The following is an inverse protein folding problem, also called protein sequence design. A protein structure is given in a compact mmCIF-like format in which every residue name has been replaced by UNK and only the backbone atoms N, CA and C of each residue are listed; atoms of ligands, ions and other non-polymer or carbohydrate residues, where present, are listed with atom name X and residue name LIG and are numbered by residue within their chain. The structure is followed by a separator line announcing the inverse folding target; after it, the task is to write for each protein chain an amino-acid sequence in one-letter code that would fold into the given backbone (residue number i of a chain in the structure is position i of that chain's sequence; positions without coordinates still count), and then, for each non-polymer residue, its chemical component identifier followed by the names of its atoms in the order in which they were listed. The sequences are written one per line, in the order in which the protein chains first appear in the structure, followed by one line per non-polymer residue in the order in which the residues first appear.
data_IF_574438460086
#
_entry.id   IF_574438460086
#
_cell.length_a   1.000
_cell.length_b   1.000
_cell.length_c   1.000
_cell.angle_alpha   90.00
_cell.angle_beta   90.00
_cell.angle_gamma   90.00
#
_symmetry.space_group_name_H-M   'P 1'
#
loop_
_entity.id
_entity.type
_entity.pdbx_description
1 polymer ?
#
# COMPACT_ATOMS: atom_id res chain seq x y z
N UNK A 1 -21.23 55.36 23.92
CA UNK A 1 -22.11 53.70 23.58
C UNK A 1 -21.17 53.21 22.08
N UNK A 2 -19.97 53.81 21.86
CA UNK A 2 -19.99 53.83 20.72
C UNK A 2 -18.57 53.00 20.17
N UNK A 3 -17.70 52.60 21.25
CA UNK A 3 -16.78 51.78 21.21
C UNK A 3 -16.94 50.25 20.74
N UNK A 4 -17.99 49.63 21.00
CA UNK A 4 -18.90 48.41 20.73
C UNK A 4 -19.37 48.06 19.57
N UNK A 5 -19.67 49.17 19.05
CA UNK A 5 -19.47 49.39 17.17
C UNK A 5 -18.58 49.42 16.18
N UNK A 6 -17.86 49.93 17.01
CA UNK A 6 -16.39 49.89 15.98
C UNK A 6 -15.91 48.66 16.18
N UNK A 7 -15.50 48.17 16.96
CA UNK A 7 -15.24 46.63 17.30
C UNK A 7 -15.50 45.35 16.48
N UNK A 8 -17.30 45.93 16.46
CA UNK A 8 -17.85 44.77 15.51
C UNK A 8 -17.87 45.04 13.90
N UNK A 9 -17.18 46.01 13.55
CA UNK A 9 -17.00 46.46 11.76
C UNK A 9 -15.73 46.03 11.73
N UNK A 10 -14.75 46.21 12.61
CA UNK A 10 -13.42 45.62 12.13
C UNK A 10 -12.59 44.29 11.63
N UNK A 11 -14.38 43.46 12.19
CA UNK A 11 -13.50 41.74 12.27
C UNK A 11 -14.75 40.92 11.02
N UNK A 12 -15.27 42.24 10.07
CA UNK A 12 -16.37 41.59 9.27
C UNK A 12 -15.82 42.21 7.58
N UNK A 13 -14.66 41.38 7.34
CA UNK A 13 -14.49 41.93 5.53
C UNK A 13 -13.02 40.88 5.62
N UNK A 14 -13.12 39.83 6.03
CA UNK A 14 -11.88 38.83 4.84
C UNK A 14 -12.71 39.08 3.26
N UNK A 15 -12.23 40.09 2.60
CA UNK A 15 -12.60 40.00 1.32
C UNK A 15 -13.32 38.69 0.76
N UNK A 16 -14.37 38.57 0.16
CA UNK A 16 -14.90 37.42 -0.50
C UNK A 16 -14.47 37.68 -1.56
N UNK A 17 -13.11 36.44 -2.13
CA UNK A 17 -12.66 36.76 -3.58
C UNK A 17 -13.40 35.82 -4.35
N UNK A 18 -14.05 35.76 -4.88
CA UNK A 18 -14.91 34.72 -5.95
C UNK A 18 -13.75 34.28 -6.67
N UNK A 19 -14.50 33.10 -7.32
CA UNK A 19 -13.74 31.77 -7.56
C UNK A 19 -12.61 32.03 -8.84
N UNK A 20 -13.29 33.01 -9.73
CA UNK A 20 -12.86 33.45 -11.10
C UNK A 20 -11.57 34.62 -10.98
N UNK A 21 -10.83 34.39 -9.54
CA UNK A 21 -9.71 35.94 -9.26
C UNK A 21 -8.92 34.42 -8.65
N UNK A 22 -8.87 33.16 -7.87
CA UNK A 22 -8.23 32.16 -7.72
C UNK A 22 -7.37 31.60 -8.84
N UNK A 23 -6.52 31.76 -8.89
CA UNK A 23 -5.42 30.80 -9.19
C UNK A 23 -5.54 29.10 -9.50
N UNK A 24 -5.94 29.05 -8.32
CA UNK A 24 -6.61 27.45 -8.43
C UNK A 24 -7.60 26.95 -9.38
N UNK A 25 -8.27 28.06 -9.32
CA UNK A 25 -9.57 27.57 -9.90
C UNK A 25 -9.10 26.90 -11.39
N UNK A 26 -8.13 27.36 -12.08
CA UNK A 26 -7.70 27.20 -12.94
C UNK A 26 -6.48 26.14 -13.11
N UNK A 27 -5.70 25.99 -12.40
CA UNK A 27 -4.84 25.31 -12.26
C UNK A 27 -4.91 23.76 -11.55
N UNK A 28 -6.26 23.84 -10.06
CA UNK A 28 -6.40 22.43 -9.58
C UNK A 28 -6.88 21.73 -10.81
N UNK A 29 -8.08 22.07 -11.43
CA UNK A 29 -8.49 21.06 -12.30
C UNK A 29 -7.54 20.80 -13.70
N UNK A 30 -6.99 21.45 -13.76
CA UNK A 30 -5.85 20.62 -14.88
C UNK A 30 -5.10 19.21 -14.36
N UNK A 31 -4.44 20.02 -12.79
CA UNK A 31 -3.92 18.95 -12.85
C UNK A 31 -4.69 17.48 -12.43
N UNK A 32 -6.21 17.74 -11.59
CA UNK A 32 -7.16 16.69 -11.01
C UNK A 32 -7.34 15.95 -12.66
N UNK A 33 -7.34 16.81 -13.84
CA UNK A 33 -7.51 16.09 -14.95
C UNK A 33 -6.33 14.95 -15.39
N UNK A 34 -5.28 15.77 -15.40
CA UNK A 34 -3.91 14.80 -15.79
C UNK A 34 -3.63 13.53 -14.68
N UNK A 35 -4.21 13.90 -13.87
CA UNK A 35 -4.13 12.62 -12.55
C UNK A 35 -5.00 11.68 -12.86
N UNK A 36 -6.20 12.25 -13.58
CA UNK A 36 -7.60 11.43 -13.77
C UNK A 36 -6.82 10.24 -14.91
N UNK A 37 -6.63 10.85 -16.34
CA UNK A 37 -6.51 10.16 -17.43
C UNK A 37 -4.96 9.54 -17.50
N UNK A 38 -4.39 9.81 -16.31
CA UNK A 38 -2.93 8.81 -15.86
C UNK A 38 -3.85 8.02 -15.02
N UNK A 39 -4.16 8.52 -14.28
CA UNK A 39 -4.76 6.94 -13.22
C UNK A 39 -5.66 6.10 -13.82
N UNK A 40 -6.22 6.62 -14.84
CA UNK A 40 -7.23 5.45 -15.44
C UNK A 40 -6.47 4.98 -16.28
N UNK A 41 -5.70 4.95 -17.36
CA UNK A 41 -4.99 4.18 -17.90
C UNK A 41 -4.14 3.41 -17.16
N UNK A 42 -3.44 3.99 -16.12
CA UNK A 42 -2.13 3.14 -15.34
C UNK A 42 -2.51 2.15 -15.26
N UNK A 43 -3.77 2.21 -13.71
CA UNK A 43 -4.27 1.11 -12.75
C UNK A 43 -5.17 0.15 -13.87
N UNK A 44 -6.39 0.81 -15.29
CA UNK A 44 -6.95 0.47 -15.63
C UNK A 44 -6.35 -0.74 -17.08
N UNK A 45 -4.92 -0.61 -17.20
CA UNK A 45 -4.33 -1.04 -17.74
C UNK A 45 -3.75 -2.54 -16.94
N UNK A 46 -3.28 -2.44 -15.53
CA UNK A 46 -3.03 -3.40 -14.88
C UNK A 46 -4.09 -4.19 -14.61
N UNK A 47 -5.03 -3.52 -14.63
CA UNK A 47 -6.39 -4.51 -13.91
C UNK A 47 -6.44 -5.47 -15.49
N UNK A 48 -6.35 -4.61 -16.69
CA UNK A 48 -6.58 -5.52 -18.06
C UNK A 48 -5.36 -6.51 -18.20
N UNK A 49 -4.34 -6.46 -17.78
CA UNK A 49 -3.45 -7.74 -17.77
C UNK A 49 -3.48 -8.79 -17.04
N UNK A 50 -4.06 -8.20 -15.86
CA UNK A 50 -4.48 -9.34 -14.91
C UNK A 50 -5.19 -10.57 -15.45
N UNK A 51 -6.35 -9.84 -15.82
CA UNK A 51 -7.74 -10.61 -16.21
C UNK A 51 -7.19 -11.43 -17.70
N UNK A 52 -6.69 -10.87 -18.65
CA UNK A 52 -6.00 -11.36 -19.87
C UNK A 52 -5.01 -12.85 -19.58
N UNK A 53 -4.25 -12.08 -18.49
CA UNK A 53 -3.29 -13.02 -18.46
C UNK A 53 -2.83 -14.08 -17.03
N UNK A 54 -3.57 -15.17 -17.56
CA UNK A 54 -3.87 -16.36 -16.60
C UNK A 54 -2.58 -16.67 -16.04
N UNK A 55 -2.01 -16.47 -16.61
CA UNK A 55 -0.22 -16.69 -16.19
C UNK A 55 0.20 -15.93 -14.89
N UNK A 56 -0.46 -14.72 -14.76
CA UNK A 56 -0.24 -13.34 -14.37
C UNK A 56 -1.05 -13.77 -12.62
N UNK A 57 -1.85 -14.78 -12.45
CA UNK A 57 -2.69 -15.40 -11.32
C UNK A 57 -1.54 -15.46 -10.04
N UNK A 58 -0.73 -15.07 -9.56
CA UNK A 58 -0.01 -15.42 -8.39
C UNK A 58 -0.13 -14.50 -7.13
N UNK A 59 0.43 -14.58 -6.23
CA UNK A 59 0.25 -13.86 -4.98
C UNK A 59 0.00 -12.28 -4.78
N UNK A 60 1.70 -11.41 -5.33
CA UNK A 60 1.84 -11.03 -5.55
C UNK A 60 1.34 -10.15 -6.55
N UNK A 61 0.37 -10.63 -7.85
CA UNK A 61 -0.01 -9.97 -8.34
C UNK A 61 -1.84 -9.70 -8.34
N UNK A 62 -1.87 -10.52 -7.13
CA UNK A 62 -3.22 -10.14 -6.61
C UNK A 62 -3.53 -9.10 -5.36
N UNK A 63 -2.47 -9.22 -4.74
CA UNK A 63 -2.44 -7.76 -4.26
C UNK A 63 -2.38 -6.18 -5.17
N UNK A 64 -1.46 -6.48 -6.53
CA UNK A 64 -1.42 -5.34 -7.44
C UNK A 64 -2.44 -5.06 -7.77
N UNK A 65 -3.19 -6.21 -7.86
CA UNK A 65 -4.94 -6.07 -8.59
C UNK A 65 -5.77 -4.91 -7.70
N UNK A 66 -5.43 -5.64 -6.43
CA UNK A 66 -6.32 -4.89 -5.55
C UNK A 66 -6.26 -3.45 -5.30
N UNK A 67 -4.49 -2.82 -5.35
CA UNK A 67 -4.18 -1.68 -5.26
C UNK A 67 -4.98 -0.84 -6.75
N UNK A 68 -4.55 -1.49 -7.63
CA UNK A 68 -5.28 -1.21 -8.74
C UNK A 68 -6.51 -0.57 -9.04
N UNK A 69 -7.74 -1.47 -8.34
CA UNK A 69 -8.97 -1.48 -8.10
C UNK A 69 -9.22 -0.58 -7.16
N UNK A 70 -8.57 -0.06 -5.87
CA UNK A 70 -8.59 0.71 -4.70
C UNK A 70 -8.45 2.24 -5.47
N UNK A 71 -7.24 2.29 -5.95
CA UNK A 71 -7.08 3.55 -7.13
C UNK A 71 -7.64 3.76 -8.38
N UNK A 72 -8.62 2.92 -8.74
CA UNK A 72 -9.79 3.27 -9.87
C UNK A 72 -10.96 3.74 -8.93
N UNK A 73 -11.09 3.20 -8.13
CA UNK A 73 -12.08 3.51 -7.20
C UNK A 73 -12.29 5.54 -6.80
N UNK A 74 -10.94 5.51 -5.91
CA UNK A 74 -11.13 6.96 -5.99
C UNK A 74 -10.55 7.80 -6.61
N UNK A 75 -10.41 7.71 -8.04
CA UNK A 75 -9.86 7.85 -9.21
C UNK A 75 -11.25 8.51 -9.83
N UNK A 76 -12.32 7.22 -9.92
CA UNK A 76 -13.42 7.68 -10.31
C UNK A 76 -14.69 8.30 -9.77
N UNK A 77 -14.36 8.10 -8.42
CA UNK A 77 -15.70 8.20 -7.37
C UNK A 77 -15.17 9.87 -6.38
N UNK A 78 -13.74 10.53 -6.70
CA UNK A 78 -13.47 11.23 -5.88
C UNK A 78 -12.86 12.75 -6.86
N UNK A 79 -11.78 12.32 -8.06
CA UNK A 79 -11.12 13.30 -8.57
C UNK A 79 -11.94 14.45 -9.27
N UNK A 80 -13.02 13.80 -9.83
CA UNK A 80 -13.75 14.93 -10.71
C UNK A 80 -14.68 15.52 -9.85
N UNK A 81 -15.32 15.13 -8.91
CA UNK A 81 -16.25 15.89 -8.19
C UNK A 81 -15.12 16.84 -7.12
N UNK A 82 -14.19 16.60 -6.55
CA UNK A 82 -13.73 17.31 -6.07
C UNK A 82 -12.85 18.58 -6.63
N UNK A 83 -12.36 18.07 -8.16
CA UNK A 83 -11.92 19.00 -9.01
C UNK A 83 -13.19 20.13 -9.06
N UNK A 84 -14.42 19.78 -8.95
CA UNK A 84 -15.53 21.08 -9.13
C UNK A 84 -15.78 21.37 -7.94
N UNK A 85 -15.18 21.33 -7.25
CA UNK A 85 -15.42 22.14 -6.07
C UNK A 85 -14.58 23.13 -5.96
N UNK A 86 -13.24 23.93 -7.11
CA UNK A 86 -12.56 24.48 -7.42
C UNK A 86 -13.23 25.56 -8.51
N UNK A 87 -14.12 25.09 -8.85
CA UNK A 87 -14.80 25.74 -10.36
C UNK A 87 -16.51 26.39 -10.01
N UNK A 88 -16.32 25.89 -8.70
CA UNK A 88 -18.21 26.15 -9.08
C UNK A 88 -17.86 26.48 -7.49
N UNK A 89 -19.07 27.61 -6.78
CA UNK A 89 -19.37 28.27 -5.39
C UNK A 89 -19.69 27.00 -4.65
N UNK A 90 -20.61 25.79 -5.60
CA UNK A 90 -21.68 25.30 -4.51
C UNK A 90 -21.30 23.88 -4.63
N UNK A 91 -21.83 22.94 -4.01
CA UNK A 91 -21.75 21.71 -4.54
C UNK A 91 -22.81 21.07 -4.90
N UNK A 92 -22.56 20.51 -6.17
CA UNK A 92 -24.43 20.32 -7.13
C UNK A 92 -24.90 18.88 -7.31
N UNK A 93 -23.49 18.13 -6.36
CA UNK A 93 -23.89 16.84 -6.31
C UNK A 93 -25.01 15.65 -5.23
N UNK A 94 -25.57 16.66 -4.56
CA UNK A 94 -26.21 16.05 -3.67
C UNK A 94 -25.64 15.39 -2.70
N UNK A 95 -26.29 15.41 -1.22
CA UNK A 95 -25.57 14.50 -0.06
C UNK A 95 -25.15 13.17 -0.22
N UNK A 96 -26.11 12.25 -0.96
CA UNK A 96 -25.44 10.88 -1.21
C UNK A 96 -23.97 10.79 -2.32
N UNK A 97 -23.70 11.43 -2.53
CA UNK A 97 -22.79 11.37 -3.68
C UNK A 97 -21.35 12.02 -2.34
N UNK A 98 -21.48 13.51 -1.77
CA UNK A 98 -21.00 14.13 -0.94
C UNK A 98 -20.28 12.61 0.27
N UNK A 99 -21.08 11.33 0.48
CA UNK A 99 -21.66 10.63 1.69
C UNK A 99 -20.07 9.36 0.88
N UNK A 100 -20.73 9.18 -0.73
CA UNK A 100 -19.87 7.56 -0.90
C UNK A 100 -18.32 8.44 -1.51
N UNK A 101 -18.34 9.72 -1.67
CA UNK A 101 -17.28 10.22 -2.21
C UNK A 101 -16.28 9.95 -0.76
N UNK A 102 -16.77 10.69 0.40
CA UNK A 102 -15.98 10.55 1.38
C UNK A 102 -15.60 9.44 1.76
N UNK A 103 -16.43 8.17 1.88
CA UNK A 103 -16.27 7.17 2.04
C UNK A 103 -15.27 5.96 1.39
N UNK A 104 -15.03 6.69 0.12
CA UNK A 104 -14.74 5.91 -0.71
C UNK A 104 -12.70 5.78 -1.14
N UNK A 105 -12.90 7.30 -0.55
CA UNK A 105 -11.31 7.77 0.05
C UNK A 105 -10.83 6.96 1.09
N UNK A 106 -11.56 6.90 2.21
CA UNK A 106 -11.20 6.18 3.44
C UNK A 106 -10.99 4.95 2.49
N UNK A 107 -11.70 3.97 2.22
CA UNK A 107 -11.85 3.03 1.58
C UNK A 107 -10.84 2.66 0.61
N UNK A 108 -10.54 3.34 -0.49
CA UNK A 108 -9.06 3.29 -0.99
C UNK A 108 -7.95 3.26 -0.22
N UNK A 109 -7.94 4.25 0.69
CA UNK A 109 -6.64 4.80 1.62
C UNK A 109 -6.44 3.04 2.41
N UNK A 110 -7.21 2.96 3.09
CA UNK A 110 -6.72 2.02 3.71
C UNK A 110 -7.00 0.26 3.28
N UNK A 111 -7.68 0.01 1.47
CA UNK A 111 -6.89 -0.99 0.61
C UNK A 111 -5.74 -0.53 0.63
N UNK A 112 -5.18 0.56 0.19
CA UNK A 112 -4.01 0.55 -0.48
C UNK A 112 -2.66 -0.14 0.88
N UNK A 113 -2.96 0.48 2.05
CA UNK A 113 -1.63 0.72 3.11
C UNK A 113 -2.15 -0.88 3.76
N UNK A 114 -3.41 -1.42 4.03
CA UNK A 114 -3.55 -2.75 4.24
C UNK A 114 -2.69 -3.54 3.47
N UNK A 115 -3.42 -3.96 2.18
CA UNK A 115 -2.74 -4.29 1.08
C UNK A 115 -1.28 -4.63 1.19
N UNK A 116 -0.47 -2.82 1.03
CA UNK A 116 0.61 -3.09 1.13
C UNK A 116 1.43 -4.13 2.60
N UNK A 117 0.76 -3.68 4.08
CA UNK A 117 1.25 -3.76 4.92
C UNK A 117 1.36 -5.75 4.32
N UNK A 118 0.02 -6.42 3.66
CA UNK A 118 -0.28 -7.86 3.66
C UNK A 118 0.70 -8.72 2.70
N UNK A 119 1.31 -7.57 1.48
CA UNK A 119 2.55 -7.73 0.86
C UNK A 119 3.82 -8.30 1.59
N UNK A 120 3.76 -6.99 2.73
CA UNK A 120 5.48 -7.44 3.28
C UNK A 120 5.34 -8.28 3.76
N UNK A 121 4.35 -9.06 4.48
CA UNK A 121 4.16 -10.10 5.52
C UNK A 121 4.47 -11.30 4.17
N UNK A 122 3.66 -10.88 3.35
CA UNK A 122 3.82 -12.19 2.55
C UNK A 122 5.17 -12.33 1.76
N UNK A 123 5.96 -11.31 1.52
CA UNK A 123 7.31 -11.28 1.44
C UNK A 123 8.28 -12.07 2.36
N UNK A 124 8.09 -11.66 3.32
CA UNK A 124 8.59 -12.23 4.70
C UNK A 124 8.64 -13.55 4.59
N UNK A 125 7.45 -14.08 4.78
CA UNK A 125 7.12 -15.22 5.11
C UNK A 125 7.86 -16.16 3.83
N UNK A 126 8.01 -15.66 2.76
CA UNK A 126 8.17 -16.60 1.33
C UNK A 126 9.96 -16.90 1.75
N UNK A 127 10.91 -15.66 1.92
CA UNK A 127 12.18 -15.45 2.29
C UNK A 127 12.20 -16.62 3.55
N UNK A 128 11.76 -16.39 4.53
CA UNK A 128 12.14 -17.18 5.75
C UNK A 128 11.96 -18.55 5.51
N UNK A 129 10.65 -19.49 4.55
CA UNK A 129 10.33 -20.49 4.67
C UNK A 129 9.94 -21.24 3.62
N UNK A 130 11.19 -21.22 2.85
CA UNK A 130 11.01 -21.53 1.30
C UNK A 130 10.64 -23.10 1.19
N UNK A 131 10.58 -23.75 1.95
CA UNK A 131 10.35 -25.12 2.07
C UNK A 131 8.72 -25.03 2.46
N UNK A 132 7.82 -24.06 2.92
CA UNK A 132 6.62 -24.20 3.39
C UNK A 132 6.17 -23.43 2.02
N UNK A 133 6.54 -22.72 0.75
CA UNK A 133 6.02 -22.50 -0.49
C UNK A 133 6.28 -23.52 -1.82
N UNK A 134 7.49 -24.18 -1.03
CA UNK A 134 7.91 -25.25 -2.09
C UNK A 134 6.61 -26.62 -2.03
N UNK A 135 6.45 -26.83 -1.06
CA UNK A 135 5.30 -27.33 -0.36
C UNK A 135 3.73 -27.01 -1.07
N UNK A 136 3.80 -25.94 -0.93
CA UNK A 136 2.17 -24.80 -1.08
C UNK A 136 2.45 -24.78 -2.86
N UNK A 137 3.96 -25.19 -3.47
CA UNK A 137 3.70 -24.83 -4.83
C UNK A 137 2.97 -26.36 -5.83
N UNK A 138 3.07 -27.69 -4.87
CA UNK A 138 2.18 -28.63 -4.95
C UNK A 138 0.63 -28.79 -4.44
N UNK A 139 0.37 -27.32 -3.57
CA UNK A 139 -0.75 -26.90 -3.37
C UNK A 139 -1.08 -25.61 -3.50
N UNK A 140 -0.59 -25.47 -5.41
CA UNK A 140 -0.61 -23.87 -5.49
C UNK A 140 -1.99 -22.87 -4.98
N UNK A 141 -3.18 -24.05 -5.60
CA UNK A 141 -4.66 -23.34 -5.47
C UNK A 141 -4.90 -23.09 -3.12
N UNK A 142 -4.37 -23.78 -2.68
CA UNK A 142 -4.89 -23.25 -1.00
C UNK A 142 -4.15 -21.90 -0.73
N UNK A 143 -2.84 -21.62 -1.35
CA UNK A 143 -2.47 -20.15 -1.13
C UNK A 143 -2.86 -19.28 -1.91
N UNK A 144 -3.30 -19.52 -3.17
CA UNK A 144 -3.90 -18.52 -3.96
C UNK A 144 -5.53 -18.13 -3.50
N UNK A 145 -6.31 -19.08 -2.75
CA UNK A 145 -7.30 -18.60 -2.42
C UNK A 145 -7.07 -18.07 -0.75
N UNK A 146 -6.42 -18.67 -0.22
CA UNK A 146 -5.89 -17.79 1.13
C UNK A 146 -5.61 -15.77 0.90
N UNK A 147 -4.59 -15.95 0.11
CA UNK A 147 -4.40 -14.51 -0.71
C UNK A 147 -5.58 -14.00 -1.32
N UNK A 148 -6.71 -14.42 -1.90
CA UNK A 148 -7.65 -14.07 -2.37
C UNK A 148 -8.56 -13.67 -0.99
N UNK A 149 -8.77 -14.63 0.06
CA UNK A 149 -9.84 -14.38 1.31
C UNK A 149 -8.90 -13.62 1.96
N UNK A 150 -7.58 -13.08 2.26
CA UNK A 150 -6.92 -11.88 2.86
C UNK A 150 -7.44 -10.50 2.04
N UNK A 151 -7.22 -10.69 0.45
CA UNK A 151 -7.98 -9.30 -0.13
C UNK A 151 -9.38 -9.24 0.43
N UNK A 152 -10.06 -9.49 -0.20
CA UNK A 152 -11.63 -9.64 0.53
C UNK A 152 -11.64 -9.01 1.82
N UNK A 153 -10.91 -9.58 2.98
CA UNK A 153 -10.81 -9.14 4.20
C UNK A 153 -10.45 -7.84 4.15
N UNK A 154 -9.47 -7.20 3.76
CA UNK A 154 -8.73 -6.10 3.71
C UNK A 154 -9.64 -5.00 3.27
N UNK A 155 -10.93 -5.47 1.75
CA UNK A 155 -11.59 -4.85 1.80
C UNK A 155 -12.99 -4.68 2.47
N UNK A 156 -13.55 -5.66 3.10
CA UNK A 156 -14.41 -5.24 4.22
C UNK A 156 -14.07 -4.51 5.39
N UNK A 157 -12.82 -4.93 6.04
CA UNK A 157 -12.01 -4.03 6.91
C UNK A 157 -12.23 -2.31 6.57
N UNK A 158 -11.57 -2.40 5.29
CA UNK A 158 -11.47 -0.90 5.12
C UNK A 158 -12.91 -0.25 4.90
N UNK A 159 -13.95 -0.97 4.40
CA UNK A 159 -15.32 -0.62 4.11
C UNK A 159 -15.61 -0.43 5.70
N UNK A 160 -15.46 -1.18 6.75
CA UNK A 160 -16.04 -1.07 8.31
C UNK A 160 -15.60 0.31 8.96
N UNK A 161 -13.65 0.19 8.46
CA UNK A 161 -13.21 1.33 9.44
C UNK A 161 -13.81 2.93 8.19
N UNK A 162 -14.18 2.83 7.11
CA UNK A 162 -14.76 3.70 6.42
C UNK A 162 -16.10 4.23 6.65
N UNK A 163 -16.86 3.51 7.13
CA UNK A 163 -18.48 4.01 7.90
C UNK A 163 -18.36 4.87 8.57
N UNK A 164 -17.82 5.31 9.53
CA UNK A 164 -18.06 6.90 9.75
C UNK A 164 -18.10 8.11 9.39
N UNK A 165 -16.91 7.75 8.04
CA UNK A 165 -17.31 9.18 7.27
C UNK A 165 -18.39 9.07 6.19
N UNK A 166 -18.83 7.45 5.65
CA UNK A 166 -20.37 7.65 5.18
C UNK A 166 -21.18 7.95 6.20
N UNK A 167 -21.61 7.87 6.90
CA UNK A 167 -22.62 8.11 7.99
C UNK A 167 -22.51 9.80 8.46
N UNK A 168 -21.33 9.98 8.69
CA UNK A 168 -21.02 11.64 9.85
C UNK A 168 -20.94 12.59 8.31
N UNK A 169 -20.63 12.17 7.07
CA UNK A 169 -20.57 13.05 5.94
C UNK A 169 -21.79 13.67 5.39
N UNK A 170 -22.21 14.94 5.39
CA UNK A 170 -23.21 16.32 4.82
C UNK A 170 -22.98 17.40 4.44
N UNK A 171 -24.22 17.97 3.85
CA UNK A 171 -23.82 18.85 3.15
C UNK A 171 -24.10 20.83 4.29
N UNK A 172 -22.81 20.86 4.15
CA UNK A 172 -23.08 22.06 5.05
C UNK A 172 -23.24 23.14 4.46
N UNK A 173 -24.11 24.10 5.00
CA UNK A 173 -24.25 25.29 4.33
C UNK A 173 -23.25 26.16 4.79
N UNK A 174 -22.80 27.28 4.06
CA UNK A 174 -21.88 28.52 4.41
C UNK A 174 -22.61 29.51 4.11
N UNK A 175 -23.75 30.58 5.08
CA UNK A 175 -23.91 31.72 4.39
C UNK A 175 -22.77 33.37 4.07
N UNK A 176 -22.37 33.79 3.12
CA UNK A 176 -21.76 34.82 2.93
C UNK A 176 -22.64 35.74 2.99
N UNK A 177 -23.56 35.92 2.13
CA UNK A 177 -24.78 37.43 2.45
C UNK A 177 -26.05 37.04 2.55
N UNK A 178 -27.12 37.85 3.30
CA UNK A 178 -28.50 37.30 3.12
C UNK A 178 -29.01 36.60 2.03
N UNK A 179 -28.42 36.72 0.75
CA UNK A 179 -29.21 35.88 -0.21
C UNK A 179 -28.20 34.84 -1.00
N UNK A 180 -26.69 35.41 -0.52
CA UNK A 180 -25.98 33.56 -0.92
C UNK A 180 -25.86 32.94 -0.58
N UNK A 181 -25.65 31.88 -0.31
CA UNK A 181 -25.46 30.47 0.92
C UNK A 181 -24.76 29.39 -0.73
N UNK A 182 -23.88 28.42 -0.06
CA UNK A 182 -22.79 28.00 -0.58
C UNK A 182 -22.89 26.55 0.25
N UNK A 183 -23.00 25.57 -0.32
CA UNK A 183 -23.15 24.07 -0.12
C UNK A 183 -21.97 23.31 -0.12
N UNK A 184 -20.66 22.64 0.85
CA UNK A 184 -19.71 22.31 0.83
C UNK A 184 -20.15 20.76 1.57
N UNK A 185 -19.18 19.48 0.82
CA UNK A 185 -18.84 18.56 1.11
C UNK A 185 -18.48 18.64 2.74
N UNK A 186 -18.77 17.87 3.99
CA UNK A 186 -18.16 18.05 5.09
C UNK A 186 -18.72 16.41 5.77
N UNK A 187 -16.99 15.92 6.26
CA UNK A 187 -17.35 15.07 6.86
C UNK A 187 -17.16 15.15 8.23
N UNK A 188 -17.59 15.82 8.85
CA UNK A 188 -17.84 15.76 10.40
C UNK A 188 -19.03 16.36 10.92
N UNK A 189 -19.95 16.10 11.39
CA UNK A 189 -21.07 16.45 12.04
C UNK A 189 -21.06 17.13 13.05
N UNK A 190 -21.40 18.21 13.51
CA UNK A 190 -20.91 19.39 14.54
C UNK A 190 -22.32 18.59 15.84
N UNK A 191 -23.11 17.67 15.20
CA UNK A 191 -23.83 16.90 16.45
C UNK A 191 -23.37 16.34 17.28
N UNK A 192 -21.91 15.69 17.01
CA UNK A 192 -21.23 14.46 17.34
C UNK A 192 -19.89 15.12 18.31
N UNK A 193 -20.10 16.39 18.21
CA UNK A 193 -19.17 16.67 19.09
C UNK A 193 -17.96 17.82 19.03
N UNK A 194 -17.47 19.10 19.37
CA UNK A 194 -16.56 19.85 18.75
C UNK A 194 -14.61 18.72 18.92
N UNK A 195 -14.71 18.21 19.57
CA UNK A 195 -13.99 17.40 19.98
C UNK A 195 -13.42 16.15 18.64
N UNK A 196 -15.02 15.74 18.00
CA UNK A 196 -14.77 14.79 17.55
C UNK A 196 -13.90 14.80 15.53
N UNK A 197 -13.97 15.74 15.39
CA UNK A 197 -13.04 16.25 14.24
C UNK A 197 -11.72 15.86 14.40
N UNK A 198 -11.32 16.51 15.26
CA UNK A 198 -9.98 16.39 16.01
C UNK A 198 -9.31 15.18 16.71
N UNK A 199 -10.29 13.77 17.23
CA UNK A 199 -10.52 12.90 17.45
C UNK A 199 -10.45 11.87 16.20
N UNK A 200 -11.03 12.16 15.23
CA UNK A 200 -10.86 11.27 14.21
C UNK A 200 -10.21 11.01 13.48
N UNK A 201 -9.11 12.87 13.19
CA UNK A 201 -8.19 13.07 12.25
C UNK A 201 -7.02 12.31 13.28
N UNK A 202 -6.69 12.37 13.95
CA UNK A 202 -6.07 11.47 15.00
C UNK A 202 -6.04 9.88 14.79
N UNK A 203 -7.52 9.35 15.10
CA UNK A 203 -7.73 7.81 15.24
C UNK A 203 -7.14 7.42 13.06
N UNK A 204 -7.86 8.63 12.50
CA UNK A 204 -6.97 8.03 10.53
C UNK A 204 -5.81 7.75 10.88
N UNK A 205 -4.75 9.28 11.69
CA UNK A 205 -3.47 9.36 11.66
C UNK A 205 -2.79 8.19 12.01
N UNK A 206 -3.65 7.42 13.08
CA UNK A 206 -2.71 6.53 13.49
C UNK A 206 -2.85 5.23 12.89
N UNK A 207 -4.47 5.10 12.37
CA UNK A 207 -4.68 3.34 11.82
C UNK A 207 -4.52 3.54 10.14
N UNK A 208 -4.42 4.33 10.00
CA UNK A 208 -3.84 4.56 8.14
C UNK A 208 -2.54 4.85 7.90
N UNK A 209 -2.14 5.25 8.42
CA UNK A 209 -0.54 5.77 8.50
C UNK A 209 0.34 5.37 9.25
N UNK A 210 0.33 5.74 10.86
CA UNK A 210 1.21 5.06 11.78
C UNK A 210 1.38 3.61 11.92
N UNK A 211 0.38 3.13 12.29
CA UNK A 211 0.29 1.67 12.61
C UNK A 211 0.49 0.85 11.53
N UNK A 212 0.30 1.05 9.99
CA UNK A 212 0.37 0.47 9.07
C UNK A 212 1.99 0.31 8.57
N UNK A 213 2.55 1.48 8.72
CA UNK A 213 3.99 2.02 8.58
C UNK A 213 5.16 1.27 9.41
N UNK A 214 4.57 1.28 10.50
CA UNK A 214 5.70 0.67 11.58
C UNK A 214 5.38 -0.65 11.47
N UNK A 215 4.36 -1.42 10.97
CA UNK A 215 4.29 -3.04 11.22
C UNK A 215 5.07 -3.32 9.58
N UNK A 216 4.76 -2.59 8.23
CA UNK A 216 5.67 -2.82 6.80
C UNK A 216 7.19 -2.56 7.87
N UNK A 217 7.38 -1.58 8.24
CA UNK A 217 8.89 -1.09 8.69
C UNK A 217 9.44 -2.44 9.12
N UNK A 218 8.91 -2.64 10.42
CA UNK A 218 9.57 -3.94 10.73
C UNK A 218 9.70 -5.57 9.85
N UNK A 219 8.36 -5.73 9.19
CA UNK A 219 8.54 -6.71 8.06
C UNK A 219 9.84 -6.40 7.14
N UNK A 220 10.02 -5.40 6.67
CA UNK A 220 11.15 -5.45 5.59
C UNK A 220 12.21 -5.57 6.47
N UNK A 221 12.90 -4.94 7.98
CA UNK A 221 13.98 -5.08 8.60
C UNK A 221 14.37 -6.71 9.09
N UNK A 222 12.87 -7.31 9.28
CA UNK A 222 13.13 -8.40 9.23
C UNK A 222 13.99 -9.12 8.12
N UNK A 223 12.93 -8.87 6.87
CA UNK A 223 13.41 -9.74 5.56
C UNK A 223 15.02 -9.71 5.26
N UNK A 224 15.59 -8.21 5.74
CA UNK A 224 16.97 -7.27 5.07
C UNK A 224 17.62 -8.32 6.23
N UNK A 225 17.42 -8.40 7.35
CA UNK A 225 18.06 -9.35 8.38
C UNK A 225 18.52 -10.80 7.80
N UNK A 226 17.67 -11.49 7.97
CA UNK A 226 17.32 -12.69 7.40
C UNK A 226 18.07 -12.76 5.89
N UNK A 227 18.13 -12.01 5.24
CA UNK A 227 18.57 -12.10 3.94
C UNK A 227 19.66 -12.19 3.68
N UNK A 228 20.41 -11.06 4.38
CA UNK A 228 22.13 -11.07 5.38
C UNK A 228 22.83 -11.88 5.69
N UNK A 229 22.08 -12.41 6.81
CA UNK A 229 22.27 -13.67 7.73
C UNK A 229 22.65 -14.79 6.88
N UNK A 230 21.33 -15.00 5.85
CA UNK A 230 21.23 -16.07 4.82
C UNK A 230 22.65 -16.36 3.90
N UNK A 231 22.97 -14.90 3.10
CA UNK A 231 23.72 -14.53 2.35
C UNK A 231 24.92 -15.02 3.17
N UNK A 232 25.09 -14.69 4.32
CA UNK A 232 26.79 -14.58 5.15
C UNK A 232 26.44 -16.47 5.26
N UNK A 233 25.96 -17.18 5.74
CA UNK A 233 25.60 -18.60 6.06
C UNK A 233 25.69 -19.61 4.76
N UNK A 234 25.73 -19.01 3.43
CA UNK A 234 26.16 -19.38 2.01
C UNK A 234 27.76 -20.08 2.22
N UNK A 235 27.68 -21.39 2.13
CA UNK A 235 29.21 -21.46 2.23
C UNK A 235 29.43 -21.42 0.77
N UNK A 236 29.55 -20.51 -0.59
CA UNK A 236 29.14 -20.54 -2.14
C UNK A 236 30.42 -20.97 -2.46
N UNK A 237 31.27 -21.36 -1.44
CA UNK A 237 32.89 -21.62 -2.77
C UNK A 237 33.66 -22.44 -1.95
N UNK A 238 34.08 -22.07 -0.61
CA UNK A 238 35.03 -22.77 0.24
C UNK A 238 35.20 -24.17 0.48
N UNK A 239 33.54 -24.40 0.68
CA UNK A 239 32.73 -26.24 1.06
C UNK A 239 33.54 -26.90 -0.69
N UNK A 240 32.88 -26.11 -1.72
CA UNK A 240 33.01 -26.96 -2.88
C UNK A 240 35.17 -27.62 -3.16
N UNK A 241 35.27 -26.66 -2.78
CA UNK A 241 37.14 -26.22 -2.68
C UNK A 241 37.65 -27.33 -1.45
N UNK A 242 37.43 -26.94 -0.36
CA UNK A 242 37.62 -27.69 0.52
C UNK A 242 37.65 -29.17 0.62
N UNK A 243 36.12 -29.66 -0.18
CA UNK A 243 35.88 -30.92 0.03
C UNK A 243 36.38 -31.95 -1.33
N UNK A 244 37.07 -31.15 -2.26
CA UNK A 244 37.65 -31.76 -3.56
C UNK A 244 39.27 -31.59 -3.63
N UNK A 245 39.58 -30.73 -2.53
CA UNK A 245 41.14 -31.19 -1.52
C UNK A 245 41.08 -31.73 -0.79
N UNK A 246 40.28 -32.04 -0.46
CA UNK A 246 40.16 -33.36 0.81
C UNK A 246 40.21 -34.63 -0.13
N UNK A 247 39.34 -34.81 -1.34
CA UNK A 247 39.20 -36.27 -1.66
C UNK A 247 40.88 -36.28 -2.75
N UNK A 248 41.18 -35.24 -3.43
CA UNK A 248 42.67 -35.43 -4.25
C UNK A 248 43.70 -35.65 -2.39
N UNK A 249 43.80 -35.00 -1.71
CA UNK A 249 44.76 -35.52 -1.03
C UNK A 249 44.40 -37.11 -0.09
N UNK A 250 43.58 -37.28 -0.22
CA UNK A 250 42.88 -38.83 0.22
C UNK A 250 43.18 -39.65 -1.32
N UNK A 251 43.17 -39.21 -2.26
CA UNK A 251 43.34 -40.00 -3.83
C UNK A 251 44.80 -40.42 -3.38
N UNK A 252 45.69 -39.39 -3.00
CA UNK A 252 47.39 -38.87 -3.70
C UNK A 252 47.77 -39.73 -2.73
N UNK A 253 47.52 -39.97 -1.26
CA UNK A 253 47.95 -40.68 -0.01
C UNK A 253 47.85 -42.58 -0.50
N UNK A 254 46.01 -42.73 -1.18
CA UNK A 254 46.42 -44.11 -1.38
C UNK A 254 47.37 -44.82 -2.33
N UNK A 255 47.91 -43.89 -3.60
CA UNK A 255 48.10 -43.77 -4.60
C UNK A 255 49.96 -44.15 -4.29
N UNK A 256 50.44 -43.51 -3.15
CA UNK A 256 51.40 -43.61 -2.81
C UNK A 256 51.65 -44.77 -1.53
N UNK A 257 50.78 -45.17 -1.09
CA UNK A 257 50.94 -46.42 -0.27
C UNK A 257 50.86 -47.68 -1.13
N UNK A 258 49.69 -47.68 -2.30
CA UNK A 258 49.73 -48.30 -3.52
C UNK A 258 51.79 -48.96 -4.06
N UNK A 259 51.96 -47.53 -4.19
CA UNK A 259 53.50 -47.82 -4.97
C UNK A 259 54.28 -47.98 -4.03
N UNK A 260 54.12 -47.81 -2.89
CA UNK A 260 55.27 -48.61 -1.82
C UNK A 260 54.82 -49.97 -1.48
N UNK A 261 53.94 -50.73 -1.22
CA UNK A 261 53.89 -51.60 -1.32
C UNK A 261 54.11 -52.72 -2.49
N UNK A 262 53.99 -52.19 -3.39
CA UNK A 262 54.50 -52.53 -4.82
C UNK A 262 55.85 -52.83 -4.90
N UNK A 263 56.73 -51.64 -4.43
CA UNK A 263 58.40 -51.73 -4.12
C UNK A 263 58.80 -52.28 -3.06
N UNK A 264 58.35 -52.42 -1.90
CA UNK A 264 58.65 -53.68 -1.25
C UNK A 264 58.30 -55.28 -1.50
N UNK A 265 57.45 -55.38 -2.24
CA UNK A 265 56.90 -56.90 -3.02
C UNK A 265 57.86 -56.45 -4.13
N UNK A 266 58.84 -56.12 -4.75
CA UNK A 266 59.57 -56.25 -5.55
C UNK A 266 60.74 -56.53 -4.73
N UNK A 267 61.21 -55.81 -3.98
CA UNK A 267 62.43 -56.31 -3.37
C UNK A 267 62.70 -57.79 -2.68
N UNK A 268 61.64 -58.25 -2.21
CA UNK A 268 61.25 -59.53 -1.32
C UNK A 268 60.93 -60.46 -2.45
N UNK A 269 61.23 -60.22 -3.86
CA UNK A 269 61.00 -61.14 -5.13
C UNK A 269 62.81 -61.08 -5.93
N UNK A 270 63.64 -60.14 -5.24
CA UNK A 270 64.58 -59.91 -5.36
C UNK A 270 65.95 -60.67 -4.72
N UNK A 271 65.61 -60.66 -3.08
CA UNK A 271 66.07 -61.79 -2.61
C UNK A 271 65.74 -63.11 -2.28
#
# INVERSE_FOLDING_TARGET
MDTYNESLELNISEPYQPYYERPETYIVPLIFALIFVIGVVGNGTLVTVFIRHKAMRNVPNTYILSLALADLLVIITCVPFTSIVYTLESWPWGSTVCRVSEAAKDVSIGVSVFTLTALSADRYFAIVDPLRKLHATGGSKRATRLTVATAIGIWILAAVLAAPAYIGSYLRAFVVNPTTQFLVCYPYPPEWGESYPKTMVLVRFLVYYSLPLAVIALFYILMARHLVLSTQNMPGEMQGTQRQDQCWSREQHSSLKQRLIEALRKEQRLA
#
